data_IF_101717626342
#
_entry.id   IF_101717626342
#
_cell.length_a   1.000
_cell.length_b   1.000
_cell.length_c   1.000
_cell.angle_alpha   90.00
_cell.angle_beta   90.00
_cell.angle_gamma   90.00
#
_symmetry.space_group_name_H-M   'P 1'
#
loop_
_entity.id
_entity.type
_entity.pdbx_description
1 polymer ?
#
# COMPACT_ATOMS: atom_id res chain seq x y z
N UNK A 1 42.23 16.66 -7.89
CA UNK A 1 41.57 18.09 -6.96
C UNK A 1 40.46 17.40 -6.37
N UNK A 2 40.98 17.33 -5.15
CA UNK A 2 39.40 17.06 -3.98
C UNK A 2 38.35 17.75 -4.28
N UNK A 3 37.03 17.18 -4.67
CA UNK A 3 35.81 17.97 -4.10
C UNK A 3 35.62 18.73 -3.04
N UNK A 4 35.42 19.76 -3.29
CA UNK A 4 35.29 21.09 -1.62
C UNK A 4 33.83 20.54 -2.01
N UNK A 5 33.53 19.59 -0.54
CA UNK A 5 32.53 19.30 0.41
C UNK A 5 32.19 20.86 0.72
N UNK A 6 31.50 21.72 0.84
CA UNK A 6 30.94 22.69 1.46
C UNK A 6 30.03 22.30 2.41
N UNK A 7 29.64 22.10 3.77
CA UNK A 7 28.80 21.61 4.99
C UNK A 7 28.04 23.06 4.86
N UNK A 8 26.85 22.28 5.12
CA UNK A 8 25.58 23.55 5.21
C UNK A 8 26.03 23.81 6.59
N UNK A 9 25.57 24.69 7.36
CA UNK A 9 26.38 25.29 8.59
C UNK A 9 24.69 24.60 9.39
N UNK A 10 25.11 24.21 10.49
CA UNK A 10 24.03 23.52 10.97
C UNK A 10 23.07 24.28 11.81
N UNK A 11 22.74 25.61 11.50
CA UNK A 11 21.78 26.36 11.96
C UNK A 11 20.90 26.12 10.31
N UNK A 12 21.00 26.08 9.11
CA UNK A 12 20.04 26.13 8.12
C UNK A 12 19.20 24.03 8.66
N UNK A 13 19.96 23.23 9.56
CA UNK A 13 19.58 21.99 9.24
C UNK A 13 18.29 22.05 10.39
N UNK A 14 18.30 23.14 11.23
CA UNK A 14 17.66 23.32 12.71
C UNK A 14 15.87 24.04 11.82
N UNK A 15 16.27 24.91 10.66
CA UNK A 15 15.07 25.31 9.81
C UNK A 15 14.78 24.25 9.08
N UNK A 16 15.33 22.88 8.49
CA UNK A 16 14.51 22.31 7.97
C UNK A 16 13.21 21.45 8.76
N UNK A 17 12.56 21.79 9.23
CA UNK A 17 12.03 20.89 10.50
C UNK A 17 10.06 21.39 9.50
N UNK A 18 10.56 22.22 8.12
CA UNK A 18 9.73 22.61 7.42
C UNK A 18 9.25 22.14 6.18
N UNK A 19 9.37 20.74 6.39
CA UNK A 19 8.91 19.44 5.40
C UNK A 19 7.58 19.12 5.75
N UNK A 20 6.37 20.34 5.62
CA UNK A 20 5.27 20.39 5.58
C UNK A 20 4.97 19.55 3.79
N UNK A 21 4.91 19.01 3.37
CA UNK A 21 4.53 18.19 2.81
C UNK A 21 2.89 19.33 2.54
N UNK A 22 2.92 20.11 1.33
CA UNK A 22 2.07 21.04 1.37
C UNK A 22 1.09 20.20 0.68
N UNK A 23 0.27 19.58 0.90
CA UNK A 23 -0.93 18.74 -0.40
C UNK A 23 -1.38 18.31 1.05
N UNK A 24 -2.55 18.42 1.20
CA UNK A 24 -3.67 18.23 2.22
C UNK A 24 -3.98 16.46 1.55
N UNK A 25 -4.37 16.22 0.11
CA UNK A 25 -3.96 14.78 -0.25
C UNK A 25 -3.28 14.20 0.24
N UNK A 26 -1.90 14.61 0.23
CA UNK A 26 -1.11 13.25 0.89
C UNK A 26 -1.16 12.82 2.30
N UNK A 27 -1.38 14.36 3.26
CA UNK A 27 -1.58 13.35 4.48
C UNK A 27 -3.30 12.77 4.76
N UNK A 28 -4.16 13.09 3.72
CA UNK A 28 -5.53 12.41 4.18
C UNK A 28 -5.27 10.76 3.33
N UNK A 29 -4.60 11.00 2.83
CA UNK A 29 -3.58 9.51 2.10
C UNK A 29 -3.34 8.65 3.04
N UNK A 30 -2.35 9.70 3.97
CA UNK A 30 -1.32 8.61 4.95
C UNK A 30 -2.01 8.31 5.90
N UNK A 31 -3.59 9.13 6.34
CA UNK A 31 -4.22 9.02 7.44
C UNK A 31 -5.28 7.91 6.84
N UNK A 32 -5.76 7.25 5.77
CA UNK A 32 -5.97 6.47 4.92
C UNK A 32 -5.48 5.27 4.96
N UNK A 33 -4.45 4.94 4.96
CA UNK A 33 -3.41 3.80 4.93
C UNK A 33 -3.78 3.02 6.04
N UNK A 34 -4.18 3.17 7.08
CA UNK A 34 -4.24 1.96 7.88
C UNK A 34 -4.85 1.46 8.27
N UNK A 35 -4.88 0.02 8.30
CA UNK A 35 -5.21 -1.39 8.28
C UNK A 35 -6.87 -1.05 8.86
N UNK A 36 -7.27 -0.78 9.72
CA UNK A 36 -8.36 -0.56 10.58
C UNK A 36 -9.57 0.77 10.13
N UNK A 37 -9.06 1.66 8.92
CA UNK A 37 -9.85 2.23 8.82
C UNK A 37 -10.45 2.27 7.35
N UNK A 38 -10.90 0.76 6.78
CA UNK A 38 -11.60 0.52 5.81
C UNK A 38 -13.39 -0.32 6.90
N UNK A 39 -12.42 -1.64 8.13
CA UNK A 39 -13.63 -1.84 9.20
C UNK A 39 -13.97 -0.41 9.94
N UNK A 40 -13.16 0.47 10.38
CA UNK A 40 -14.46 1.08 10.94
C UNK A 40 -15.11 2.07 10.02
N UNK A 41 -14.82 2.59 8.66
CA UNK A 41 -15.86 2.97 7.76
C UNK A 41 -16.89 2.09 7.56
N UNK A 42 -16.78 0.96 7.34
CA UNK A 42 -17.81 0.05 7.70
C UNK A 42 -18.79 -0.34 8.90
N UNK A 43 -18.22 0.09 10.08
CA UNK A 43 -19.44 -0.05 11.17
C UNK A 43 -20.01 1.76 11.13
N UNK A 44 -19.20 2.42 10.93
CA UNK A 44 -19.88 3.48 10.90
C UNK A 44 -21.13 3.69 9.84
N UNK A 45 -21.04 3.58 8.57
CA UNK A 45 -21.96 3.13 7.83
C UNK A 45 -23.11 2.80 8.15
N UNK A 46 -22.92 1.40 8.64
CA UNK A 46 -23.85 0.52 9.29
C UNK A 46 -24.43 1.26 10.77
N UNK A 47 -23.77 1.87 11.54
CA UNK A 47 -24.54 2.29 12.25
C UNK A 47 -25.45 3.45 12.13
N UNK A 48 -25.05 4.04 10.94
CA UNK A 48 -26.42 4.99 10.48
C UNK A 48 -27.46 5.06 10.13
N UNK A 49 -27.32 3.23 9.14
CA UNK A 49 -28.28 2.84 8.52
C UNK A 49 -29.45 2.00 9.55
N UNK A 50 -28.58 1.70 10.76
CA UNK A 50 -29.42 1.49 11.81
C UNK A 50 -29.87 1.81 12.99
N UNK A 51 -29.88 2.71 12.37
CA UNK A 51 -30.37 3.94 13.28
C UNK A 51 -31.56 4.78 12.34
N UNK A 52 -31.31 4.79 10.78
CA UNK A 52 -31.92 5.46 10.15
C UNK A 52 -33.64 4.25 9.58
N UNK A 53 -32.88 3.25 9.36
CA UNK A 53 -33.62 2.21 9.05
C UNK A 53 -34.82 2.35 9.80
N UNK A 54 -35.13 1.51 11.16
CA UNK A 54 -35.83 1.84 11.80
C UNK A 54 -37.35 2.95 11.65
N UNK A 55 -36.79 3.83 11.55
CA UNK A 55 -37.67 5.07 11.39
C UNK A 55 -38.03 5.26 9.71
N UNK A 56 -37.97 4.44 9.20
CA UNK A 56 -38.16 3.99 7.69
C UNK A 56 -39.62 3.55 7.51
N UNK A 57 -40.74 3.69 7.57
CA UNK A 57 -41.86 2.86 7.14
C UNK A 57 -41.92 3.22 5.62
N UNK A 58 -41.81 2.44 4.81
CA UNK A 58 -41.93 2.09 3.53
C UNK A 58 -42.83 0.38 3.14
N UNK A 59 -44.25 1.31 3.91
CA UNK A 59 -45.46 0.49 4.18
C UNK A 59 -46.15 -0.24 2.30
N UNK A 60 -45.56 0.66 1.83
CA UNK A 60 -46.28 0.17 0.03
C UNK A 60 -45.17 -0.94 -0.75
N UNK A 61 -44.27 -0.69 0.30
CA UNK A 61 -42.83 -2.23 0.02
C UNK A 61 -43.25 -3.64 0.74
N UNK A 62 -43.57 -3.24 2.19
CA UNK A 62 -44.30 -4.36 2.53
C UNK A 62 -45.02 -5.37 2.08
N UNK A 63 -46.30 -4.64 1.01
CA UNK A 63 -47.13 -5.96 0.79
C UNK A 63 -46.21 -6.28 -0.72
N UNK A 64 -45.10 -5.62 -1.41
CA UNK A 64 -44.32 -6.31 -2.43
C UNK A 64 -43.85 -7.20 -2.60
N UNK A 65 -43.15 -7.36 -1.43
CA UNK A 65 -41.56 -8.23 -1.12
C UNK A 65 -42.07 -9.28 -0.49
N UNK A 66 -41.97 -9.86 -0.70
CA UNK A 66 -42.73 -11.47 0.22
C UNK A 66 -41.41 -11.76 1.39
N UNK A 67 -39.83 -10.99 0.49
CA UNK A 67 -38.37 -11.62 1.56
C UNK A 67 -38.75 -10.69 2.60
N UNK A 68 -39.63 -9.83 3.67
CA UNK A 68 -39.15 -9.24 4.32
C UNK A 68 -39.74 -9.82 5.28
N UNK A 69 -39.18 -9.67 7.07
CA UNK A 69 -39.00 -10.57 8.20
C UNK A 69 -40.49 -10.71 8.72
N UNK A 70 -41.50 -11.65 8.52
CA UNK A 70 -43.03 -11.41 8.94
C UNK A 70 -43.19 -11.93 10.35
N UNK A 71 -41.69 -11.92 11.04
CA UNK A 71 -42.19 -12.18 12.79
C UNK A 71 -42.21 -11.55 13.48
N UNK A 72 -42.91 -11.75 14.60
CA UNK A 72 -42.84 -10.31 15.80
C UNK A 72 -41.60 -9.98 16.48
N UNK A 73 -42.01 -9.27 17.45
CA UNK A 73 -41.02 -8.57 18.15
C UNK A 73 -39.63 -9.68 18.85
N UNK A 74 -40.42 -10.77 19.64
CA UNK A 74 -39.71 -11.55 19.82
C UNK A 74 -38.70 -12.32 19.24
N UNK A 75 -39.56 -12.64 18.19
CA UNK A 75 -38.84 -13.42 16.62
C UNK A 75 -37.58 -12.45 16.24
N UNK A 76 -37.61 -11.04 16.16
CA UNK A 76 -36.59 -10.01 15.98
C UNK A 76 -35.49 -9.76 16.86
N UNK A 77 -35.75 -10.45 18.07
CA UNK A 77 -34.50 -10.02 19.06
C UNK A 77 -34.41 -11.23 18.91
N UNK A 78 -34.69 -12.65 18.85
CA UNK A 78 -34.31 -13.67 18.79
C UNK A 78 -32.79 -13.81 17.46
N UNK A 79 -33.69 -13.56 16.55
CA UNK A 79 -32.89 -13.38 14.99
C UNK A 79 -31.79 -12.41 15.18
N UNK A 80 -31.80 -11.25 15.88
CA UNK A 80 -30.72 -9.84 15.97
C UNK A 80 -29.55 -10.32 17.24
N UNK A 81 -30.15 -10.99 18.24
CA UNK A 81 -29.10 -10.96 19.39
C UNK A 81 -28.57 -12.30 18.77
N UNK A 82 -28.63 -13.45 18.36
CA UNK A 82 -28.26 -15.18 17.37
C UNK A 82 -27.06 -14.62 16.43
N UNK A 83 -27.84 -13.60 15.51
CA UNK A 83 -26.81 -12.83 14.57
C UNK A 83 -25.51 -12.07 15.49
N UNK A 84 -25.98 -11.17 16.37
CA UNK A 84 -24.74 -10.86 17.45
C UNK A 84 -23.80 -11.67 17.62
N UNK A 85 -24.26 -12.72 18.24
CA UNK A 85 -23.55 -13.50 19.15
C UNK A 85 -23.05 -14.36 18.14
N UNK A 86 -23.25 -15.00 16.52
CA UNK A 86 -22.65 -15.78 16.01
C UNK A 86 -21.32 -14.44 14.87
N UNK A 87 -21.79 -13.68 14.72
CA UNK A 87 -20.84 -12.52 13.82
C UNK A 87 -19.66 -12.26 14.60
N UNK A 88 -19.67 -12.09 16.39
CA UNK A 88 -18.65 -11.44 16.84
C UNK A 88 -17.76 -12.84 17.16
N UNK A 89 -18.23 -13.84 17.22
CA UNK A 89 -17.74 -15.45 16.94
C UNK A 89 -16.49 -15.77 16.04
N UNK A 90 -17.22 -15.42 15.06
CA UNK A 90 -16.86 -15.32 13.99
C UNK A 90 -15.53 -14.32 13.61
N UNK A 91 -16.08 -13.52 14.18
CA UNK A 91 -14.67 -11.98 13.82
C UNK A 91 -13.50 -12.15 14.77
N UNK A 92 -13.73 -12.97 15.77
CA UNK A 92 -12.59 -14.03 16.47
C UNK A 92 -12.00 -14.65 15.86
N UNK A 93 -12.79 -15.85 15.07
CA UNK A 93 -11.53 -16.95 14.81
C UNK A 93 -11.18 -15.88 13.22
N UNK A 94 -11.61 -15.55 12.47
CA UNK A 94 -11.25 -14.48 11.04
C UNK A 94 -9.60 -13.94 11.65
N UNK A 95 -9.86 -13.07 12.84
CA UNK A 95 -8.65 -12.64 13.44
C UNK A 95 -7.80 -13.03 13.52
N UNK A 96 -8.40 -14.50 14.19
CA UNK A 96 -6.99 -15.30 15.25
C UNK A 96 -6.74 -16.33 14.02
N UNK A 97 -7.17 -16.07 12.40
CA UNK A 97 -6.53 -17.08 11.59
C UNK A 97 -5.66 -15.66 10.43
N UNK A 98 -6.48 -14.96 10.40
CA UNK A 98 -5.62 -13.63 10.23
C UNK A 98 -4.09 -13.15 10.86
N UNK A 99 -3.72 -13.49 12.26
CA UNK A 99 -3.27 -13.58 13.01
C UNK A 99 -1.71 -14.55 12.92
N UNK A 100 -2.43 -15.64 12.75
CA UNK A 100 -1.27 -17.05 12.64
C UNK A 100 -1.01 -17.35 11.17
N UNK A 101 -1.52 -16.64 10.14
CA UNK A 101 -1.06 -16.51 9.05
C UNK A 101 0.04 -15.28 8.77
N UNK A 102 -0.24 -14.38 9.41
CA UNK A 102 0.81 -13.27 9.43
C UNK A 102 2.30 -13.63 10.23
N UNK A 103 1.88 -14.71 11.45
CA UNK A 103 3.03 -14.94 11.92
C UNK A 103 4.03 -16.19 11.29
N UNK A 104 2.83 -17.07 10.50
CA UNK A 104 3.45 -18.05 9.24
C UNK A 104 4.31 -17.11 8.40
N UNK A 105 3.60 -16.36 7.87
CA UNK A 105 4.32 -15.25 6.73
C UNK A 105 5.60 -14.73 7.31
N UNK A 106 5.47 -14.41 8.51
CA UNK A 106 6.47 -13.07 8.85
C UNK A 106 7.38 -14.54 9.19
N UNK A 107 7.45 -15.57 9.55
CA UNK A 107 8.97 -16.84 9.64
C UNK A 107 9.37 -17.41 8.64
N UNK A 108 8.34 -17.47 7.77
CA UNK A 108 8.83 -18.35 6.40
C UNK A 108 9.03 -17.30 5.58
N UNK A 109 8.62 -15.92 5.08
CA UNK A 109 9.23 -14.94 4.11
C UNK A 109 10.00 -13.70 5.32
N UNK A 110 10.24 -12.57 4.47
CA UNK A 110 10.47 -11.65 5.41
C UNK A 110 9.47 -10.83 5.47
N UNK A 111 10.02 -10.04 6.81
CA UNK A 111 9.64 -9.46 7.59
C UNK A 111 8.10 -8.10 6.68
N UNK A 112 8.94 -7.78 5.54
CA UNK A 112 8.51 -7.14 4.49
C UNK A 112 7.35 -7.50 3.62
N UNK A 113 7.30 -8.54 3.63
CA UNK A 113 5.77 -9.50 2.99
C UNK A 113 4.69 -9.28 4.02
N UNK A 114 4.72 -8.98 5.52
CA UNK A 114 3.56 -8.72 6.25
C UNK A 114 3.03 -7.22 5.68
N UNK A 115 3.33 -6.51 5.35
CA UNK A 115 3.04 -5.19 5.22
C UNK A 115 2.36 -5.37 4.03
N UNK A 116 2.60 -5.87 3.21
CA UNK A 116 1.31 -6.29 1.53
C UNK A 116 0.39 -7.38 2.38
N UNK A 117 0.27 -8.01 3.43
CA UNK A 117 -1.04 -8.49 3.66
C UNK A 117 -1.87 -7.69 4.68
N UNK A 118 -1.18 -6.58 5.06
CA UNK A 118 -1.80 -5.71 6.07
C UNK A 118 -2.55 -5.27 5.12
N UNK A 119 -2.17 -4.48 3.70
CA UNK A 119 -2.70 -3.69 2.72
C UNK A 119 -3.50 -4.63 1.81
N UNK A 120 -3.66 -6.28 2.31
CA UNK A 120 -5.02 -6.27 1.02
C UNK A 120 -6.32 -5.71 1.38
N UNK A 121 -6.81 -5.48 0.35
CA UNK A 121 -8.51 -4.40 0.82
C UNK A 121 -9.27 -5.96 1.02
N UNK A 122 -9.25 -7.11 0.38
CA UNK A 122 -10.02 -8.34 0.74
C UNK A 122 -10.28 -8.47 2.16
N UNK A 123 -9.30 -8.60 3.09
CA UNK A 123 -9.26 -9.37 4.30
C UNK A 123 -9.21 -7.92 4.83
N UNK A 124 -9.49 -6.70 4.90
CA UNK A 124 -10.15 -5.24 5.40
C UNK A 124 -10.82 -5.11 5.53
N UNK A 125 -12.16 -5.46 4.08
CA UNK A 125 -13.38 -5.48 3.74
C UNK A 125 -13.85 -6.84 4.49
N UNK A 126 -13.88 -7.92 4.78
CA UNK A 126 -14.20 -8.78 5.30
C UNK A 126 -14.46 -8.73 6.64
N UNK A 127 -13.52 -8.49 7.35
CA UNK A 127 -13.11 -7.96 8.80
C UNK A 127 -14.19 -6.52 8.63
N UNK A 128 -14.12 -5.71 8.08
CA UNK A 128 -14.91 -4.67 8.33
C UNK A 128 -16.65 -5.03 8.13
N UNK A 129 -17.01 -6.35 7.23
CA UNK A 129 -18.10 -6.56 6.97
C UNK A 129 -18.85 -7.40 8.14
N UNK A 130 -17.78 -8.34 8.60
CA UNK A 130 -17.89 -9.25 9.75
C UNK A 130 -18.30 -8.17 11.20
N UNK A 131 -17.42 -7.08 11.21
CA UNK A 131 -17.92 -6.29 12.66
C UNK A 131 -18.85 -5.31 12.20
N UNK A 132 -19.31 -4.57 11.01
CA UNK A 132 -20.32 -4.21 10.89
C UNK A 132 -21.89 -4.72 10.88
N UNK A 133 -21.92 -6.27 10.41
CA UNK A 133 -23.21 -6.75 10.61
C UNK A 133 -23.24 -7.10 12.00
N UNK A 134 -22.40 -7.13 13.02
CA UNK A 134 -22.49 -7.25 14.46
C UNK A 134 -22.86 -6.16 15.51
N UNK A 135 -22.25 -5.11 14.95
CA UNK A 135 -22.57 -3.60 15.20
C UNK A 135 -23.52 -3.18 14.88
N UNK A 136 -24.76 -3.56 13.74
CA UNK A 136 -25.95 -2.81 12.80
C UNK A 136 -27.01 -4.09 13.30
N UNK A 137 -26.32 -5.15 14.21
CA UNK A 137 -27.58 -6.18 14.93
C UNK A 137 -28.04 -5.52 16.09
N UNK A 138 -26.82 -5.20 16.90
CA UNK A 138 -26.61 -4.67 18.47
C UNK A 138 -27.58 -3.21 17.84
N UNK A 139 -27.34 -2.31 16.82
CA UNK A 139 -27.89 -0.92 16.50
C UNK A 139 -29.39 -0.73 16.45
N UNK A 140 -29.88 -2.14 15.77
CA UNK A 140 -31.15 -2.14 16.03
C UNK A 140 -31.88 -3.25 17.29
N UNK A 141 -31.06 -3.70 17.18
CA UNK A 141 -31.37 -4.55 18.86
C UNK A 141 -32.07 -3.32 19.61
N UNK A 142 -30.83 -2.72 19.95
CA UNK A 142 -31.47 -1.60 21.05
C UNK A 142 -32.35 -0.92 20.21
N UNK A 143 -33.25 -0.68 19.10
CA UNK A 143 -34.14 0.36 18.66
C UNK A 143 -34.72 -0.83 18.94
N UNK A 144 -35.59 -1.93 18.80
CA UNK A 144 -36.32 -3.19 19.37
C UNK A 144 -36.83 -3.07 20.68
N UNK A 145 -35.68 -2.85 21.51
CA UNK A 145 -36.03 -2.92 22.99
C UNK A 145 -36.39 -1.66 23.39
N UNK A 146 -36.42 -0.40 22.76
CA UNK A 146 -37.23 1.17 23.06
C UNK A 146 -38.39 0.73 22.81
N UNK A 147 -38.88 0.29 21.50
CA UNK A 147 -40.44 0.14 21.26
C UNK A 147 -41.09 -0.06 22.09
N UNK A 148 -40.20 -1.74 22.51
CA UNK A 148 -41.09 -2.52 23.84
C UNK A 148 -41.41 -1.71 24.62
N UNK A 149 -40.53 -1.26 25.66
CA UNK A 149 -40.86 -0.32 26.67
C UNK A 149 -41.73 0.97 26.33
N UNK A 150 -41.81 1.60 25.31
CA UNK A 150 -42.92 2.39 24.88
C UNK A 150 -44.66 1.92 24.62
N UNK A 151 -44.80 0.13 25.55
CA UNK A 151 -45.80 -0.58 24.87
C UNK A 151 -46.18 -1.02 24.00
N UNK A 152 -45.68 -0.59 22.59
CA UNK A 152 -46.01 -1.03 21.11
C UNK A 152 -45.97 -2.49 21.21
N UNK A 153 -46.89 -2.92 21.31
CA UNK A 153 -47.13 -4.91 21.52
C UNK A 153 -47.75 -5.03 19.87
N UNK A 154 -47.42 -4.36 18.88
CA UNK A 154 -48.34 -4.70 17.96
C UNK A 154 -47.05 -5.40 16.65
N UNK A 155 -47.66 -6.16 15.76
CA UNK A 155 -46.63 -6.53 14.49
C UNK A 155 -46.38 -4.97 13.92
N UNK A 156 -47.25 -4.14 13.82
CA UNK A 156 -47.13 -2.89 13.32
C UNK A 156 -45.83 -1.98 13.51
N UNK A 157 -45.19 -2.41 14.94
CA UNK A 157 -44.10 -1.81 15.52
C UNK A 157 -42.82 -2.44 15.30
N UNK A 158 -42.67 -3.74 14.61
CA UNK A 158 -41.07 -4.24 14.35
C UNK A 158 -41.03 -3.72 12.75
N UNK A 159 -39.79 -2.80 12.62
CA UNK A 159 -38.52 -2.50 12.18
C UNK A 159 -38.34 -3.83 10.64
N UNK A 160 -39.45 -4.32 9.93
CA UNK A 160 -39.38 -5.41 9.24
C UNK A 160 -38.07 -5.38 8.14
N UNK A 161 -37.43 -4.05 7.76
CA UNK A 161 -36.72 -3.43 6.58
C UNK A 161 -35.21 -3.66 7.57
N UNK A 162 -35.17 -3.04 8.83
CA UNK A 162 -34.25 -3.02 9.42
C UNK A 162 -33.41 -4.61 9.68
N UNK A 163 -34.36 -5.43 10.12
CA UNK A 163 -34.24 -6.71 10.35
C UNK A 163 -33.80 -7.50 8.85
N UNK A 164 -34.29 -7.39 7.71
CA UNK A 164 -34.33 -8.18 6.40
C UNK A 164 -32.93 -7.67 5.80
N UNK A 165 -32.37 -5.96 6.15
CA UNK A 165 -31.12 -5.57 6.13
C UNK A 165 -30.03 -6.18 6.72
N UNK A 166 -30.11 -6.44 8.18
CA UNK A 166 -29.14 -7.70 8.76
C UNK A 166 -28.75 -9.03 8.62
N UNK A 167 -30.00 -9.66 8.02
CA UNK A 167 -30.05 -10.74 7.32
C UNK A 167 -29.23 -10.70 5.92
N UNK A 168 -29.36 -9.67 5.32
CA UNK A 168 -28.61 -9.29 4.18
C UNK A 168 -27.05 -9.03 4.14
N UNK A 169 -26.52 -8.22 5.02
CA UNK A 169 -25.72 -8.06 5.77
C UNK A 169 -24.30 -9.46 6.24
N UNK A 170 -25.27 -10.30 6.63
CA UNK A 170 -25.20 -11.69 7.16
C UNK A 170 -24.37 -12.35 6.01
N UNK A 171 -25.66 -12.59 4.81
CA UNK A 171 -25.11 -12.98 3.56
C UNK A 171 -23.78 -12.29 2.91
N UNK A 172 -23.38 -10.80 2.72
CA UNK A 172 -22.44 -10.40 2.14
C UNK A 172 -21.35 -10.37 3.24
N UNK A 173 -21.51 -11.26 4.58
CA UNK A 173 -20.70 -11.28 5.58
C UNK A 173 -19.68 -12.53 4.88
N UNK A 174 -20.84 -13.74 4.61
CA UNK A 174 -20.12 -14.99 4.50
C UNK A 174 -19.88 -14.85 2.99
N UNK A 175 -20.48 -14.30 2.24
CA UNK A 175 -20.00 -14.39 1.15
C UNK A 175 -18.45 -14.01 0.55
N UNK A 176 -18.12 -12.60 1.35
CA UNK A 176 -16.69 -12.13 2.24
C UNK A 176 -15.79 -13.21 2.56
N UNK A 177 -16.11 -14.26 3.35
CA UNK A 177 -15.41 -14.97 4.25
C UNK A 177 -15.61 -15.92 3.55
N UNK A 178 -16.01 -16.64 2.24
CA UNK A 178 -15.63 -17.57 1.45
C UNK A 178 -15.05 -16.86 0.49
N UNK A 179 -14.86 -15.92 -0.34
CA UNK A 179 -13.55 -15.23 -0.81
C UNK A 179 -12.20 -14.67 -0.35
N UNK A 180 -12.45 -14.70 1.45
CA UNK A 180 -11.42 -14.44 1.83
C UNK A 180 -10.76 -15.77 1.84
N UNK A 181 -11.11 -17.28 2.06
CA UNK A 181 -10.47 -18.52 2.29
C UNK A 181 -10.16 -18.46 0.99
N UNK A 182 -10.69 -18.46 0.25
CA UNK A 182 -10.13 -18.28 -1.30
C UNK A 182 -8.82 -18.02 -1.48
N UNK A 183 -9.04 -16.59 -1.18
CA UNK A 183 -7.54 -15.69 -1.13
C UNK A 183 -6.39 -16.23 -0.02
N UNK A 184 -7.07 -16.25 0.78
CA UNK A 184 -5.38 -17.08 2.02
C UNK A 184 -5.01 -17.91 1.59
N UNK A 185 -5.89 -19.23 0.86
CA UNK A 185 -5.11 -20.91 0.14
C UNK A 185 -4.20 -20.01 -0.78
N UNK A 186 -4.99 -19.03 -1.73
CA UNK A 186 -4.26 -18.99 -3.39
C UNK A 186 -2.84 -17.99 -3.26
N UNK A 187 -3.22 -17.07 -2.31
CA UNK A 187 -1.90 -16.08 -1.44
C UNK A 187 -0.68 -16.94 -0.71
N UNK A 188 -0.83 -17.48 -0.08
CA UNK A 188 0.20 -18.07 0.79
C UNK A 188 1.13 -18.91 -0.02
N UNK A 189 0.99 -19.69 -1.38
CA UNK A 189 1.82 -20.06 -1.98
C UNK A 189 3.29 -19.44 -2.60
N UNK A 190 4.07 -19.90 -2.18
CA UNK A 190 5.46 -19.27 -2.70
C UNK A 190 5.69 -18.89 -4.37
N UNK A 191 5.04 -19.79 -4.83
CA UNK A 191 4.79 -19.87 -6.30
C UNK A 191 4.12 -18.14 -7.02
N UNK A 192 2.43 -17.68 -6.06
CA UNK A 192 2.75 -16.97 -6.33
C UNK A 192 3.40 -15.22 -5.92
N UNK A 193 4.13 -15.26 -4.84
CA UNK A 193 5.16 -14.82 -4.65
C UNK A 193 6.28 -14.39 -5.48
N UNK A 194 6.54 -15.40 -6.15
CA UNK A 194 7.72 -15.33 -6.99
C UNK A 194 7.32 -15.12 -8.50
N UNK A 195 5.86 -15.41 -8.50
CA UNK A 195 5.47 -14.91 -10.24
C UNK A 195 4.99 -13.22 -9.73
N UNK A 196 4.78 -12.95 -8.82
CA UNK A 196 4.55 -11.15 -8.52
C UNK A 196 5.93 -10.71 -8.51
N UNK A 197 6.77 -11.19 -8.12
CA UNK A 197 7.99 -10.56 -8.20
C UNK A 197 9.09 -10.53 -9.03
N UNK A 198 9.25 -11.52 -9.92
CA UNK A 198 9.30 -11.45 -11.45
C UNK A 198 8.76 -10.86 -12.18
N UNK A 199 7.20 -10.65 -12.04
CA UNK A 199 6.50 -9.67 -12.77
C UNK A 199 6.95 -8.55 -12.72
N UNK A 200 6.87 -7.71 -11.71
CA UNK A 200 7.66 -6.44 -11.37
C UNK A 200 9.28 -6.26 -11.41
N UNK A 201 9.55 -7.10 -11.29
CA UNK A 201 11.40 -7.17 -12.31
C UNK A 201 11.00 -6.86 -13.47
N UNK A 202 10.23 -7.47 -14.15
CA UNK A 202 9.73 -7.60 -15.89
C UNK A 202 9.05 -6.30 -16.28
N UNK A 203 8.25 -5.69 -15.57
CA UNK A 203 7.89 -4.19 -15.80
C UNK A 203 8.96 -3.15 -15.37
N UNK A 204 9.45 -3.27 -14.75
CA UNK A 204 10.63 -1.97 -14.38
C UNK A 204 12.30 -2.35 -15.44
N UNK A 205 11.91 -3.17 -15.94
CA UNK A 205 13.32 -3.67 -16.90
C UNK A 205 12.26 -2.93 -18.67
N UNK A 206 10.81 -3.37 -18.67
CA UNK A 206 10.11 -2.84 -19.74
C UNK A 206 10.04 -0.71 -19.50
N UNK A 207 9.70 -0.28 -18.52
CA UNK A 207 9.81 0.80 -17.98
C UNK A 207 10.89 1.70 -18.16
N UNK A 208 12.32 0.97 -17.71
CA UNK A 208 13.58 1.39 -17.91
C UNK A 208 14.15 1.62 -19.12
N UNK A 209 13.10 1.16 -19.96
CA UNK A 209 13.43 1.48 -21.19
C UNK A 209 12.71 2.37 -22.28
N UNK A 210 12.90 3.47 -21.53
CA UNK A 210 12.27 4.45 -22.06
C UNK A 210 13.40 4.91 -23.38
N UNK A 211 12.49 5.08 -24.58
CA UNK A 211 12.85 5.53 -25.99
C UNK A 211 13.60 7.03 -25.68
N UNK A 212 13.53 7.71 -24.99
CA UNK A 212 13.98 9.22 -24.50
C UNK A 212 15.63 9.12 -24.04
N UNK A 213 16.22 7.52 -23.62
CA UNK A 213 17.55 7.70 -23.14
C UNK A 213 18.72 7.34 -24.30
N UNK A 214 19.75 7.98 -24.08
CA UNK A 214 20.29 7.87 -25.82
C UNK A 214 21.84 6.65 -25.43
N UNK A 215 21.07 5.92 -26.68
CA UNK A 215 22.24 4.48 -26.42
C UNK A 215 23.59 4.85 -26.87
N UNK A 216 24.17 5.99 -27.62
CA UNK A 216 25.35 6.24 -27.54
C UNK A 216 25.73 7.15 -26.11
N UNK A 217 26.62 7.54 -25.87
CA UNK A 217 27.64 8.32 -24.91
C UNK A 217 27.23 9.18 -25.22
N UNK A 218 26.42 10.49 -24.81
CA UNK A 218 26.51 11.83 -25.15
C UNK A 218 27.61 12.43 -24.56
N UNK A 219 27.83 13.41 -25.62
CA UNK A 219 28.74 14.86 -25.02
C UNK A 219 28.02 15.46 -23.96
N UNK A 220 28.49 15.60 -23.21
CA UNK A 220 28.28 16.65 -22.09
C UNK A 220 28.66 17.94 -21.81
N UNK A 221 27.99 18.59 -21.79
CA UNK A 221 28.83 20.31 -21.50
C UNK A 221 29.99 20.43 -20.52
N UNK A 222 30.71 20.89 -21.07
CA UNK A 222 32.42 20.94 -20.25
C UNK A 222 31.69 22.69 -19.36
N UNK A 223 31.44 21.81 -18.06
CA UNK A 223 30.50 22.82 -17.03
C UNK A 223 31.72 23.42 -15.86
N UNK A 224 31.46 24.65 -15.36
CA UNK A 224 32.30 24.11 -14.37
C UNK A 224 32.34 23.09 -12.48
N UNK A 225 33.28 23.18 -11.94
CA UNK A 225 33.34 22.18 -11.21
C UNK A 225 32.51 22.11 -9.86
N UNK A 226 31.90 20.46 -9.58
CA UNK A 226 30.37 19.96 -9.07
C UNK A 226 30.18 20.83 -7.69
N UNK A 227 29.51 21.51 -7.66
CA UNK A 227 28.89 22.13 -5.93
C UNK A 227 27.57 20.58 -5.54
N UNK A 228 28.56 19.59 -4.44
CA UNK A 228 28.10 18.77 -3.64
C UNK A 228 26.48 19.29 -3.05
N UNK A 229 25.62 18.78 -3.24
CA UNK A 229 24.23 18.49 -2.42
C UNK A 229 24.46 17.13 -1.12
N UNK A 230 24.28 16.95 -0.37
CA UNK A 230 24.36 16.49 0.88
C UNK A 230 22.74 15.85 0.92
N UNK A 231 22.85 14.66 1.43
CA UNK A 231 21.94 13.98 1.71
C UNK A 231 20.87 14.96 3.09
N UNK A 232 20.01 14.78 3.38
CA UNK A 232 18.71 15.64 4.05
C UNK A 232 18.90 14.93 5.36
N UNK A 233 18.76 13.55 4.95
CA UNK A 233 18.56 12.55 5.94
C UNK A 233 19.19 10.84 5.81
N UNK A 234 19.11 10.07 7.01
CA UNK A 234 19.61 8.89 6.17
C UNK A 234 18.78 8.00 5.98
N UNK A 235 18.53 6.99 5.04
CA UNK A 235 17.85 6.29 3.80
C UNK A 235 18.21 5.75 2.70
N UNK A 236 17.72 4.43 2.26
CA UNK A 236 17.74 3.80 0.95
C UNK A 236 17.21 5.45 -0.14
N UNK A 237 17.99 5.02 -0.98
CA UNK A 237 17.20 6.10 -2.52
C UNK A 237 16.51 5.24 -3.40
N UNK A 238 15.68 5.63 -3.15
CA UNK A 238 14.17 4.84 -3.63
C UNK A 238 13.51 4.91 -5.13
N UNK A 239 13.95 6.73 -4.85
CA UNK A 239 13.36 6.97 -6.47
C UNK A 239 13.84 8.45 -6.84
N UNK A 240 14.27 7.94 -8.15
CA UNK A 240 14.54 9.75 -8.66
C UNK A 240 13.43 10.20 -9.90
N UNK A 241 12.65 11.07 -9.63
CA UNK A 241 12.00 11.71 -10.03
C UNK A 241 12.41 12.73 -11.66
N UNK A 242 13.02 11.95 -12.65
CA UNK A 242 13.85 12.10 -13.55
C UNK A 242 13.28 13.30 -14.27
N UNK A 243 12.19 13.44 -14.67
CA UNK A 243 11.33 14.55 -15.59
C UNK A 243 11.38 15.60 -14.89
N UNK A 244 10.44 16.14 -13.70
CA UNK A 244 10.78 16.80 -12.84
C UNK A 244 12.35 17.63 -12.62
N UNK A 245 13.16 16.48 -12.46
CA UNK A 245 14.39 17.33 -11.84
C UNK A 245 15.48 17.54 -12.99
N UNK A 246 15.20 17.28 -14.34
CA UNK A 246 16.21 17.73 -15.83
C UNK A 246 15.29 18.59 -16.17
N UNK A 247 13.81 19.06 -15.67
CA UNK A 247 12.82 20.14 -16.11
C UNK A 247 13.53 21.43 -14.97
N UNK A 248 13.81 21.22 -13.71
CA UNK A 248 14.50 22.00 -12.58
C UNK A 248 16.24 22.21 -12.79
N UNK A 249 16.75 21.37 -13.27
CA UNK A 249 18.09 21.70 -14.00
C UNK A 249 18.21 22.60 -14.91
N UNK A 250 16.95 22.72 -16.38
CA UNK A 250 17.24 23.12 -17.01
C UNK A 250 16.78 24.86 -16.82
N UNK A 251 15.63 24.85 -16.12
CA UNK A 251 15.50 26.32 -15.52
C UNK A 251 16.53 26.94 -15.10
N UNK A 252 17.62 26.42 -14.22
CA UNK A 252 18.84 27.02 -13.40
C UNK A 252 20.34 26.62 -14.59
N UNK A 253 20.28 26.35 -15.66
CA UNK A 253 21.00 25.90 -16.59
C UNK A 253 22.36 25.56 -16.04
N UNK A 254 21.81 24.58 -15.71
CA UNK A 254 22.77 23.30 -14.85
C UNK A 254 23.14 22.09 -15.27
N UNK A 255 23.64 21.12 -15.06
CA UNK A 255 23.87 19.82 -14.86
C UNK A 255 23.51 19.14 -13.84
N UNK A 256 22.79 18.23 -13.62
CA UNK A 256 22.73 17.55 -11.60
C UNK A 256 23.15 16.01 -12.38
N UNK A 257 23.92 15.47 -11.86
CA UNK A 257 24.34 14.38 -11.32
C UNK A 257 24.37 13.55 -9.88
N UNK A 258 23.35 12.10 -10.03
CA UNK A 258 23.39 11.75 -8.77
C UNK A 258 24.10 10.70 -8.76
N UNK A 259 25.23 11.09 -7.79
CA UNK A 259 26.15 10.55 -7.05
C UNK A 259 25.93 8.96 -6.12
N UNK A 260 24.84 8.42 -6.14
CA UNK A 260 24.29 7.29 -5.56
C UNK A 260 23.39 6.36 -6.04
N UNK A 261 23.29 5.25 -6.75
CA UNK A 261 22.68 4.13 -7.14
C UNK A 261 21.50 4.20 -6.56
N UNK A 262 20.29 4.18 -6.91
CA UNK A 262 18.80 3.53 -6.73
C UNK A 262 18.93 2.27 -5.83
N UNK A 263 18.70 2.27 -4.58
CA UNK A 263 18.57 0.83 -3.69
C UNK A 263 19.76 0.92 -2.57
N UNK A 264 20.75 1.81 -2.51
CA UNK A 264 21.49 2.31 -1.71
C UNK A 264 21.46 2.92 -0.39
N UNK A 265 22.17 2.32 0.46
CA UNK A 265 21.92 3.55 1.99
C UNK A 265 22.81 5.14 1.41
N UNK A 266 22.18 5.90 2.03
CA UNK A 266 23.09 7.16 2.43
C UNK A 266 22.49 7.21 3.60
N UNK A 267 23.73 7.83 4.07
CA UNK A 267 23.60 8.84 5.19
C UNK A 267 23.64 9.90 5.16
N UNK A 268 23.22 10.68 6.43
CA UNK A 268 22.48 11.84 6.48
C UNK A 268 23.73 12.89 6.14
N UNK A 269 23.82 13.86 5.33
CA UNK A 269 24.97 14.99 5.14
C UNK A 269 26.00 14.11 4.27
N UNK A 270 26.14 12.99 3.97
CA UNK A 270 27.00 12.12 2.89
C UNK A 270 26.47 13.12 1.32
N UNK A 271 27.22 13.06 0.38
CA UNK A 271 27.27 13.57 -1.07
C UNK A 271 25.83 12.85 -1.53
N UNK A 272 25.23 13.25 -1.98
CA UNK A 272 23.83 13.00 -2.85
C UNK A 272 23.18 13.17 -4.34
N UNK A 273 23.63 14.74 -4.50
CA UNK A 273 23.96 15.14 -5.81
C UNK A 273 25.05 15.91 -6.30
N UNK A 274 25.42 16.34 -7.49
CA UNK A 274 26.56 17.25 -7.97
C UNK A 274 26.04 17.88 -8.62
N UNK A 275 25.82 19.61 -8.46
CA UNK A 275 25.37 20.63 -9.22
C UNK A 275 26.55 20.95 -10.09
N UNK A 276 26.59 21.18 -11.42
CA UNK A 276 27.86 21.48 -12.32
C UNK A 276 27.13 22.53 -13.19
N UNK A 277 27.86 23.84 -12.86
CA UNK A 277 27.38 25.18 -13.24
C UNK A 277 27.90 26.01 -12.47
N UNK A 278 27.92 27.43 -13.22
CA UNK A 278 28.29 28.29 -12.48
C UNK A 278 27.80 28.76 -11.09
N UNK A 279 28.48 28.97 -10.26
CA UNK A 279 27.89 28.97 -8.96
C UNK A 279 26.82 29.91 -9.04
N UNK A 280 26.59 31.37 -9.90
CA UNK A 280 25.34 32.24 -9.75
C UNK A 280 24.39 31.77 -10.27
N UNK A 281 24.03 30.17 -10.85
CA UNK A 281 23.46 29.40 -11.45
C UNK A 281 22.87 28.54 -10.71
N UNK A 282 23.14 27.85 -9.69
CA UNK A 282 22.90 26.97 -8.67
C UNK A 282 22.06 27.70 -8.19
N UNK A 283 20.87 26.76 -7.92
CA UNK A 283 19.59 27.51 -7.12
C UNK A 283 19.71 27.92 -5.62
N UNK A 284 19.55 29.10 -5.37
CA UNK A 284 19.19 29.56 -4.16
C UNK A 284 18.87 28.76 -3.46
N UNK A 285 17.96 27.74 -3.48
CA UNK A 285 17.05 26.73 -2.82
C UNK A 285 17.40 25.46 -3.43
N UNK A 286 18.43 24.75 -2.36
CA UNK A 286 18.95 23.20 -2.85
C UNK A 286 17.54 21.80 -2.76
N UNK A 287 16.97 22.70 -2.00
CA UNK A 287 15.64 22.02 -1.67
C UNK A 287 14.96 21.29 -2.64
N UNK A 288 15.08 22.27 -3.99
CA UNK A 288 14.29 22.16 -5.06
C UNK A 288 14.58 21.29 -5.99
N UNK A 289 15.55 20.84 -6.04
CA UNK A 289 16.43 19.54 -6.66
C UNK A 289 16.38 18.32 -5.93
N UNK A 290 16.77 18.51 -4.20
CA UNK A 290 16.57 17.33 -3.51
C UNK A 290 15.42 16.96 -2.94
N UNK A 291 14.20 17.83 -3.19
CA UNK A 291 12.67 17.29 -3.27
C UNK A 291 12.73 16.18 -4.50
N UNK A 292 13.54 16.17 -5.66
CA UNK A 292 12.73 15.32 -6.88
C UNK A 292 13.52 13.96 -6.44
N UNK A 293 14.62 13.79 -5.13
CA UNK A 293 14.94 12.58 -4.94
C UNK A 293 14.24 11.98 -3.80
N UNK A 294 13.98 10.47 -3.78
CA UNK A 294 13.19 10.12 -2.65
C UNK A 294 14.09 9.01 -1.67
N UNK A 295 14.46 9.33 -0.62
CA UNK A 295 14.90 8.86 0.72
C UNK A 295 14.09 7.84 1.04
N UNK A 296 13.71 6.78 1.89
CA UNK A 296 12.57 5.76 2.39
C UNK A 296 13.74 5.08 3.81
N UNK A 297 13.22 4.77 4.41
CA UNK A 297 13.57 4.10 5.63
C UNK A 297 14.17 2.60 5.38
N UNK A 298 12.96 1.88 4.32
CA UNK A 298 13.50 0.19 3.86
C UNK A 298 12.98 0.89 2.48
N UNK A 299 14.17 0.08 2.03
CA UNK A 299 14.49 -0.24 0.49
C UNK A 299 13.26 -0.96 -0.09
N UNK A 300 12.75 -0.96 -1.17
CA UNK A 300 11.14 -1.22 -2.15
C UNK A 300 12.09 -1.34 -3.51
N UNK A 301 10.71 -1.69 -4.53
CA UNK A 301 11.24 -1.91 -6.18
C UNK A 301 10.74 -1.37 -6.84
N UNK A 302 10.79 0.25 -6.38
CA UNK A 302 9.90 1.12 -7.07
C UNK A 302 10.69 1.70 -8.64
N UNK A 303 12.32 1.77 -8.33
CA UNK A 303 12.89 2.07 -9.30
C UNK A 303 14.09 0.99 -9.32
N UNK A 304 14.14 -0.06 -8.35
CA UNK A 304 15.45 -0.85 -8.27
C UNK A 304 14.93 -2.31 -8.31
N UNK A 305 15.52 -2.52 -9.65
CA UNK A 305 15.66 -3.60 -10.04
C UNK A 305 16.58 -4.83 -9.33
N UNK A 306 17.59 -4.43 -8.84
CA UNK A 306 18.31 -5.15 -8.16
C UNK A 306 17.88 -6.23 -6.61
N UNK A 307 17.07 -4.63 -6.51
CA UNK A 307 16.55 -5.42 -4.85
C UNK A 307 15.36 -6.28 -5.22
N UNK A 308 14.72 -6.68 -6.38
CA UNK A 308 13.96 -7.67 -7.14
C UNK A 308 14.48 -8.53 -7.32
N UNK A 309 15.76 -8.63 -7.88
CA UNK A 309 16.61 -9.72 -7.92
C UNK A 309 17.05 -10.00 -6.73
N UNK A 310 17.42 -9.67 -5.85
CA UNK A 310 17.54 -10.05 -4.48
C UNK A 310 16.72 -10.74 -3.92
N UNK A 311 15.69 -10.60 -3.61
CA UNK A 311 14.18 -10.77 -3.20
C UNK A 311 13.95 -12.51 -3.85
N UNK A 312 14.32 -12.88 -5.44
CA UNK A 312 14.42 -13.89 -5.86
C UNK A 312 15.30 -15.01 -5.03
N UNK A 313 16.25 -14.47 -5.03
CA UNK A 313 17.54 -15.18 -4.40
C UNK A 313 17.31 -15.70 -3.42
N UNK A 314 16.93 -14.56 -2.52
CA UNK A 314 16.31 -14.70 -0.94
C UNK A 314 15.20 -16.16 -0.34
N UNK A 315 14.58 -15.68 -1.52
CA UNK A 315 13.48 -17.19 -2.29
C UNK A 315 13.99 -18.46 -2.03
N UNK A 316 15.32 -18.40 -2.81
CA UNK A 316 15.87 -19.62 -3.67
C UNK A 316 17.05 -19.61 -1.99
N UNK A 317 17.42 -19.25 -1.37
CA UNK A 317 18.54 -19.69 -0.20
C UNK A 317 17.77 -20.21 0.66
N UNK A 318 16.19 -19.56 1.09
CA UNK A 318 15.31 -20.28 1.92
C UNK A 318 14.78 -21.49 1.47
N UNK A 319 14.55 -21.79 0.63
CA UNK A 319 13.86 -22.85 0.00
C UNK A 319 14.86 -24.03 0.15
N UNK A 320 16.37 -23.84 -0.35
CA UNK A 320 17.23 -24.63 0.09
C UNK A 320 17.83 -24.44 1.70
N UNK A 321 16.99 -24.09 2.42
CA UNK A 321 17.54 -24.20 4.14
C UNK A 321 17.61 -25.10 4.38
N UNK A 322 18.40 -25.99 5.53
CA UNK A 322 18.26 -27.29 6.12
C UNK A 322 16.70 -27.50 6.31
N UNK A 323 15.98 -26.14 7.09
CA UNK A 323 14.88 -26.71 7.59
C UNK A 323 13.60 -26.27 6.57
N UNK A 324 13.61 -26.42 5.41
CA UNK A 324 12.52 -25.84 4.42
C UNK A 324 12.97 -27.27 3.59
N UNK A 325 14.01 -27.43 3.15
CA UNK A 325 15.10 -28.37 1.73
C UNK A 325 13.30 -28.33 0.84
N UNK A 326 13.26 -27.05 -0.08
CA UNK A 326 12.22 -27.33 -1.10
C UNK A 326 13.33 -27.22 -2.47
N UNK A 327 14.16 -28.07 -3.10
CA UNK A 327 14.93 -28.00 -4.06
C UNK A 327 13.69 -27.21 -5.20
N UNK A 328 12.65 -28.07 -5.53
CA UNK A 328 11.70 -27.58 -6.68
C UNK A 328 11.64 -25.93 -6.42
N UNK A 329 10.93 -25.23 -5.53
CA UNK A 329 10.83 -24.04 -5.51
C UNK A 329 12.37 -23.20 -6.22
N UNK A 330 13.68 -23.57 -5.49
CA UNK A 330 14.64 -22.90 -5.61
C UNK A 330 15.00 -23.16 -7.04
N UNK A 331 14.51 -24.47 -7.97
CA UNK A 331 14.46 -24.15 -9.12
C UNK A 331 13.72 -23.46 -10.20
N UNK A 332 12.31 -23.22 -9.79
CA UNK A 332 11.75 -22.22 -10.04
C UNK A 332 11.91 -20.54 -9.92
N UNK A 333 12.75 -20.51 -8.76
CA UNK A 333 13.26 -19.27 -8.64
C UNK A 333 14.19 -19.26 -10.17
N UNK A 334 15.27 -20.16 -10.58
CA UNK A 334 16.45 -19.93 -11.23
C UNK A 334 15.72 -19.51 -12.70
N UNK A 335 14.47 -20.50 -12.39
CA UNK A 335 14.18 -20.07 -14.16
C UNK A 335 13.51 -18.65 -14.29
N UNK A 336 13.14 -18.24 -13.12
CA UNK A 336 12.78 -16.58 -13.60
C UNK A 336 13.64 -15.79 -13.33
N UNK A 337 14.77 -15.99 -12.89
CA UNK A 337 16.31 -15.52 -12.70
C UNK A 337 16.84 -15.34 -14.50
N UNK A 338 16.48 -16.53 -14.90
CA UNK A 338 17.32 -16.58 -16.33
C UNK A 338 16.52 -16.05 -17.14
N UNK A 339 14.62 -15.91 -17.22
CA UNK A 339 14.42 -15.46 -18.03
C UNK A 339 14.79 -13.85 -17.60
N UNK A 340 14.73 -13.38 -17.30
CA UNK A 340 15.64 -12.24 -16.16
C UNK A 340 16.30 -11.45 -16.87
N UNK A 341 17.34 -12.60 -16.47
CA UNK A 341 19.26 -12.14 -17.21
C UNK A 341 18.57 -12.12 -18.82
N UNK A 342 18.63 -12.99 -19.55
CA UNK A 342 18.01 -12.86 -20.69
C UNK A 342 17.84 -11.73 -21.13
N UNK A 343 16.21 -11.29 -20.59
CA UNK A 343 16.01 -10.01 -20.96
C UNK A 343 16.81 -9.24 -20.98
N UNK A 344 17.57 -8.79 -19.91
CA UNK A 344 18.89 -8.09 -19.51
C UNK A 344 19.49 -7.71 -20.87
N UNK A 345 19.96 -8.57 -21.22
CA UNK A 345 21.13 -8.88 -21.78
C UNK A 345 20.75 -8.72 -23.55
N UNK A 346 19.45 -9.07 -23.87
CA UNK A 346 18.91 -8.86 -24.90
C UNK A 346 17.98 -7.26 -25.56
N UNK A 347 17.98 -6.70 -23.85
CA UNK A 347 17.69 -4.91 -24.08
C UNK A 347 19.01 -4.43 -24.58
N UNK A 348 18.47 -3.37 -25.13
CA UNK A 348 19.95 -2.38 -25.60
C UNK A 348 20.01 -1.59 -24.31
N UNK A 349 21.14 -1.64 -23.90
CA UNK A 349 22.04 -0.70 -23.36
C UNK A 349 21.56 1.07 -23.37
N UNK A 350 21.50 1.45 -22.89
CA UNK A 350 21.28 2.99 -23.01
C UNK A 350 22.04 3.59 -21.89
N UNK A 351 22.45 4.78 -22.15
CA UNK A 351 23.38 5.86 -20.76
C UNK A 351 22.30 6.44 -19.95
N UNK A 352 22.52 6.14 -18.61
CA UNK A 352 21.72 6.79 -17.63
C UNK A 352 22.13 8.44 -17.92
N UNK A 353 21.49 9.03 -18.85
CA UNK A 353 21.71 10.67 -18.77
C UNK A 353 20.88 10.64 -19.93
N UNK A 354 19.86 11.77 -19.07
CA UNK A 354 18.40 12.81 -20.04
C UNK A 354 18.95 13.91 -20.38
N UNK A 355 19.08 14.00 -21.90
CA UNK A 355 19.07 15.64 -22.01
C UNK A 355 17.53 15.87 -22.55
N UNK A 356 17.95 17.41 -22.55
CA UNK A 356 16.45 17.69 -22.84
C UNK A 356 16.42 17.64 -24.43
N UNK A 357 15.32 18.40 -24.74
CA UNK A 357 14.87 17.91 -26.15
C UNK A 357 15.36 19.30 -27.15
N UNK A 358 16.17 20.05 -26.60
CA UNK A 358 17.03 20.98 -27.01
C UNK A 358 19.25 20.23 -27.41
N UNK A 359 19.00 19.04 -26.58
CA UNK A 359 20.16 18.97 -26.94
C UNK A 359 20.77 19.15 -25.44
#
# INVERSE_FOLDING_TARGET
MQPTVVPLPVSAVSSLGGWRASRPARRLAAVLRPFWVVPAAWCLVVVGLGLLLPYVELTWLVDRVPLLFPGGIDGARTVLSTIAGAMISVTGLVFSITMVVLQLASSQYSPRVLRTFLEDRLTQHTLGAFAASFVYALTVLRSVDGRVQEGVDSRDGVPQLAITMSYLLVLVAVAMFLAFIHRITTSVGVASILQRTAQDCRTLLTEGQHSDWPRERPELPDLAGPHVLAAPRSGYLDRIDVVPLVRTARAAGVRVEVLVPVGDFVVEGSPLLAVHGDPADVPEDPEDLLCRVSLVSDRSMEQDLGYGVRRLVDVAERALSPGVNDPTTAVQVLDQLHDLLRRMLTTPATWPVRLDDDG
#
